data_IF_780319726480
#
_entry.id   IF_780319726480
#
_cell.length_a   1.000
_cell.length_b   1.000
_cell.length_c   1.000
_cell.angle_alpha   90.00
_cell.angle_beta   90.00
_cell.angle_gamma   90.00
#
_symmetry.space_group_name_H-M   'P 1'
#
loop_
_entity.id
_entity.type
_entity.pdbx_description
1 polymer ?
#
# COMPACT_ATOMS: atom_id res chain seq x y z
N UNK A 1 -0.88 -39.48 -46.00
CA UNK A 1 -1.74 -38.97 -47.16
C UNK A 1 -1.29 -37.41 -46.99
N UNK A 2 -0.01 -36.85 -48.24
CA UNK A 2 -0.09 -35.98 -48.41
C UNK A 2 -0.12 -34.63 -48.08
N UNK A 3 1.12 -33.98 -47.72
CA UNK A 3 1.67 -32.86 -47.77
C UNK A 3 1.54 -32.00 -49.15
N UNK A 4 0.81 -30.82 -49.51
CA UNK A 4 2.01 -29.82 -50.08
C UNK A 4 1.73 -28.56 -49.57
N UNK A 5 2.73 -27.70 -50.13
CA UNK A 5 2.82 -26.45 -50.83
C UNK A 5 3.19 -24.71 -49.41
N UNK A 6 4.18 -24.88 -48.54
CA UNK A 6 5.90 -24.45 -49.84
C UNK A 6 5.33 -23.27 -50.20
N UNK A 7 5.26 -22.48 -49.47
CA UNK A 7 6.28 -20.60 -49.71
C UNK A 7 7.22 -19.73 -49.07
N UNK A 8 8.18 -20.38 -49.04
CA UNK A 8 9.72 -19.76 -48.87
C UNK A 8 9.76 -18.65 -49.50
N UNK A 9 9.31 -17.19 -49.77
CA UNK A 9 10.10 -15.87 -51.01
C UNK A 9 10.81 -15.80 -50.66
N UNK A 10 12.48 -16.34 -51.54
CA UNK A 10 13.55 -15.81 -51.30
C UNK A 10 13.99 -14.90 -51.89
N UNK A 11 14.43 -14.24 -51.30
CA UNK A 11 15.92 -12.98 -51.77
C UNK A 11 15.42 -12.43 -52.88
N UNK A 12 14.92 -10.67 -52.90
CA UNK A 12 15.27 -10.00 -54.29
C UNK A 12 16.58 -9.02 -53.73
N UNK A 13 17.48 -8.91 -53.40
CA UNK A 13 18.61 -7.95 -53.50
C UNK A 13 18.35 -7.07 -54.79
N UNK A 14 18.26 -5.87 -54.41
CA UNK A 14 18.43 -4.94 -54.91
C UNK A 14 19.26 -3.61 -54.28
N UNK A 15 20.97 -4.25 -54.59
CA UNK A 15 22.07 -3.59 -54.40
C UNK A 15 22.15 -2.22 -55.03
N UNK A 16 21.32 -1.15 -54.38
CA UNK A 16 22.03 0.55 -55.17
C UNK A 16 23.08 0.82 -54.54
N UNK A 17 24.40 0.72 -55.55
CA UNK A 17 25.59 1.45 -55.29
C UNK A 17 25.07 2.75 -55.62
N UNK A 18 24.91 4.21 -54.34
CA UNK A 18 25.16 5.04 -55.02
C UNK A 18 26.72 5.51 -54.04
N UNK A 19 28.04 5.83 -54.73
CA UNK A 19 29.11 5.87 -54.62
C UNK A 19 28.66 7.62 -54.42
N UNK A 20 28.60 8.69 -53.45
CA UNK A 20 29.19 9.86 -53.74
C UNK A 20 30.68 9.87 -52.63
N UNK A 21 30.98 10.50 -53.27
CA UNK A 21 32.95 10.82 -52.86
C UNK A 21 32.84 12.16 -51.91
N UNK A 22 33.36 12.28 -50.95
CA UNK A 22 33.98 13.28 -50.40
C UNK A 22 33.37 14.32 -49.86
N UNK A 23 33.47 14.84 -48.43
CA UNK A 23 32.71 16.08 -47.96
C UNK A 23 33.00 15.42 -46.31
N UNK A 24 34.22 15.42 -46.16
CA UNK A 24 34.16 15.64 -44.17
C UNK A 24 33.87 16.73 -43.71
N UNK A 25 32.88 16.95 -42.82
CA UNK A 25 33.28 17.74 -41.58
C UNK A 25 32.94 16.94 -40.39
N UNK A 26 34.37 17.04 -39.65
CA UNK A 26 34.55 15.98 -38.72
C UNK A 26 34.07 17.22 -37.57
N UNK A 27 32.24 16.77 -37.28
CA UNK A 27 31.75 17.58 -36.49
C UNK A 27 32.03 16.82 -35.35
N UNK A 28 33.12 17.09 -34.23
CA UNK A 28 32.73 16.76 -33.10
C UNK A 28 31.51 16.68 -32.36
N UNK A 29 31.05 16.10 -32.70
CA UNK A 29 29.72 15.82 -31.43
C UNK A 29 29.96 15.36 -30.06
N UNK A 30 29.44 16.08 -29.07
CA UNK A 30 29.89 15.55 -28.02
C UNK A 30 29.32 13.92 -27.50
N UNK A 31 30.21 13.27 -27.55
CA UNK A 31 30.02 11.62 -27.24
C UNK A 31 29.85 11.13 -25.71
N UNK A 32 29.44 12.11 -25.11
CA UNK A 32 28.87 12.06 -23.64
C UNK A 32 27.60 12.28 -23.55
N UNK A 33 26.87 13.04 -24.08
CA UNK A 33 25.51 13.05 -24.23
C UNK A 33 24.47 11.85 -23.98
N UNK A 34 24.86 10.83 -25.07
CA UNK A 34 23.58 9.61 -25.00
C UNK A 34 23.87 9.14 -24.68
N UNK A 35 25.10 8.63 -24.04
CA UNK A 35 25.40 7.70 -22.88
C UNK A 35 24.73 8.36 -21.16
N UNK A 36 24.88 9.84 -20.91
CA UNK A 36 24.74 9.73 -19.90
C UNK A 36 22.65 9.19 -19.80
N UNK A 37 21.93 10.07 -20.99
CA UNK A 37 20.54 9.69 -21.29
C UNK A 37 20.05 8.48 -21.01
N UNK A 38 20.80 7.50 -21.64
CA UNK A 38 20.53 5.98 -21.84
C UNK A 38 21.18 5.27 -19.90
N UNK A 39 21.68 5.57 -19.56
CA UNK A 39 22.13 5.51 -17.79
C UNK A 39 21.15 5.68 -17.47
N UNK A 40 20.75 6.98 -16.89
CA UNK A 40 19.33 7.43 -16.51
C UNK A 40 18.71 7.01 -16.85
N UNK A 41 17.69 6.52 -17.81
CA UNK A 41 16.65 5.83 -17.94
C UNK A 41 16.86 4.71 -17.68
N UNK A 42 17.87 4.12 -17.68
CA UNK A 42 18.36 2.52 -17.96
C UNK A 42 18.12 2.02 -15.91
N UNK A 43 18.65 3.04 -14.93
CA UNK A 43 18.56 3.03 -13.87
C UNK A 43 17.17 3.79 -13.84
N UNK A 44 16.19 4.34 -13.88
CA UNK A 44 14.80 4.32 -13.29
C UNK A 44 14.13 3.82 -13.53
N UNK A 45 14.20 2.44 -14.70
CA UNK A 45 13.84 1.28 -15.41
C UNK A 45 13.94 0.05 -14.01
N UNK A 46 15.21 -0.23 -13.71
CA UNK A 46 15.47 -0.80 -12.89
C UNK A 46 15.30 -0.66 -12.00
N UNK A 47 15.01 0.77 -11.51
CA UNK A 47 14.49 1.23 -9.92
C UNK A 47 12.92 0.70 -9.89
N UNK A 48 12.26 0.96 -11.21
CA UNK A 48 10.51 0.95 -11.13
C UNK A 48 10.53 -0.53 -10.87
N UNK A 49 11.26 -1.80 -11.73
CA UNK A 49 11.20 -2.99 -11.90
C UNK A 49 11.32 -3.50 -10.32
N UNK A 50 12.15 -2.89 -9.52
CA UNK A 50 12.43 -3.81 -8.83
C UNK A 50 11.75 -2.83 -7.39
N UNK A 51 11.23 -1.99 -7.59
CA UNK A 51 10.26 -1.23 -6.86
C UNK A 51 8.97 -2.43 -6.85
N UNK A 52 8.69 -2.49 -8.09
CA UNK A 52 6.84 -2.89 -8.35
C UNK A 52 6.92 -4.76 -7.91
N UNK A 53 8.43 -5.45 -8.44
CA UNK A 53 8.52 -6.32 -7.50
C UNK A 53 8.60 -6.65 -6.06
N UNK A 54 9.05 -5.45 -5.01
CA UNK A 54 9.08 -5.47 -3.93
C UNK A 54 7.86 -5.01 -2.82
N UNK A 55 7.03 -4.67 -3.94
CA UNK A 55 5.69 -3.73 -3.50
C UNK A 55 4.65 -4.73 -2.66
N UNK A 56 4.52 -6.16 -3.56
CA UNK A 56 3.71 -6.22 -2.67
C UNK A 56 4.60 -7.10 -0.86
N UNK A 57 5.42 -7.36 -1.21
CA UNK A 57 5.99 -7.82 -0.04
C UNK A 57 5.89 -7.08 0.87
N UNK A 58 6.46 -5.84 1.10
CA UNK A 58 6.03 -4.60 1.99
C UNK A 58 5.21 -4.16 2.06
N UNK A 59 4.04 -4.43 1.50
CA UNK A 59 2.64 -3.94 2.10
C UNK A 59 2.01 -5.48 2.79
N UNK A 60 2.59 -6.34 2.57
CA UNK A 60 1.94 -7.65 3.15
C UNK A 60 2.94 -7.84 4.56
N UNK A 61 3.64 -6.80 4.72
CA UNK A 61 4.42 -6.78 6.13
C UNK A 61 3.74 -6.51 7.34
N UNK A 62 3.71 -7.39 7.93
CA UNK A 62 3.07 -7.24 9.12
C UNK A 62 4.43 -6.76 10.28
N UNK A 63 4.07 -5.50 10.52
CA UNK A 63 4.81 -4.64 11.61
C UNK A 63 4.18 -5.05 13.43
N UNK A 64 5.05 -5.65 14.00
CA UNK A 64 5.13 -5.32 15.14
C UNK A 64 5.88 -4.46 16.30
N UNK A 65 6.55 -3.43 15.85
CA UNK A 65 6.81 -2.32 16.31
C UNK A 65 5.30 -1.63 16.87
N UNK A 66 5.64 -0.51 17.75
CA UNK A 66 5.13 0.00 19.07
C UNK A 66 4.19 0.74 17.78
N UNK A 67 2.82 1.43 17.84
CA UNK A 67 2.56 2.64 17.29
C UNK A 67 3.21 3.42 17.55
N UNK A 68 3.64 4.40 16.36
CA UNK A 68 4.54 5.62 16.89
C UNK A 68 3.86 6.85 17.48
N UNK A 69 3.04 7.14 16.49
CA UNK A 69 1.96 8.24 16.49
C UNK A 69 0.73 7.91 17.61
N UNK A 70 0.97 7.83 19.21
CA UNK A 70 -0.19 7.68 20.46
C UNK A 70 -1.45 8.77 19.84
N UNK A 71 -1.83 9.77 19.45
CA UNK A 71 -2.63 10.52 19.02
C UNK A 71 -3.48 10.10 17.66
N UNK A 72 -3.23 8.89 17.21
CA UNK A 72 -3.77 8.15 15.72
C UNK A 72 -4.85 7.33 16.90
N UNK A 73 -4.53 6.65 17.96
CA UNK A 73 -5.01 5.47 18.66
C UNK A 73 -4.78 6.27 20.03
N UNK A 74 -5.57 7.18 20.77
CA UNK A 74 -5.71 8.00 22.31
C UNK A 74 -6.33 6.94 23.27
N UNK A 75 -5.40 7.15 24.18
CA UNK A 75 -6.09 5.94 25.41
C UNK A 75 -6.15 4.87 25.89
N UNK A 76 -5.47 3.78 24.38
CA UNK A 76 -4.71 2.52 24.52
C UNK A 76 -4.37 1.96 25.81
N UNK A 77 -3.27 2.81 26.10
CA UNK A 77 -2.82 2.74 27.47
C UNK A 77 -1.36 2.21 27.27
N UNK A 78 -0.77 0.91 27.90
CA UNK A 78 0.11 0.25 27.59
C UNK A 78 -0.28 -1.01 27.46
N UNK A 79 -0.47 -0.67 25.91
CA UNK A 79 -0.83 -2.09 25.47
C UNK A 79 0.21 -3.40 25.09
N UNK A 80 -0.27 -4.37 25.69
CA UNK A 80 0.79 -5.63 25.23
C UNK A 80 1.15 -6.02 24.09
N UNK A 81 0.59 -5.98 22.99
CA UNK A 81 1.21 -6.30 21.53
C UNK A 81 0.37 -5.51 20.10
N UNK A 82 0.57 -5.13 19.20
CA UNK A 82 0.44 -4.82 18.11
C UNK A 82 0.85 -5.39 17.01
N UNK A 83 -0.25 -5.40 15.94
CA UNK A 83 0.34 -6.04 14.57
C UNK A 83 -0.79 -5.04 13.01
N UNK A 84 0.16 -4.50 12.65
CA UNK A 84 -0.09 -3.38 11.56
C UNK A 84 0.61 -3.62 10.19
N UNK A 85 -0.41 -3.18 9.51
CA UNK A 85 0.66 -3.45 7.99
C UNK A 85 -0.18 -1.83 7.56
N UNK A 86 0.48 -1.33 6.56
CA UNK A 86 0.67 -0.12 5.84
C UNK A 86 0.56 -0.64 4.31
N UNK A 87 -0.22 0.70 3.82
CA UNK A 87 -0.15 0.79 1.76
C UNK A 87 -0.20 1.80 1.31
N UNK A 88 0.21 1.93 0.87
CA UNK A 88 -0.13 2.95 -0.36
C UNK A 88 -1.53 3.22 -1.36
N UNK A 89 -2.34 4.45 -0.96
CA UNK A 89 -3.40 4.82 -1.99
C UNK A 89 -3.12 5.18 -2.91
N UNK A 90 -2.00 5.20 -3.56
CA UNK A 90 -1.57 5.48 -4.75
C UNK A 90 -0.31 4.59 -5.36
N UNK A 91 0.27 4.98 -6.63
CA UNK A 91 1.54 4.05 -7.16
C UNK A 91 3.27 4.41 -6.61
N UNK A 92 3.35 3.82 -5.22
CA UNK A 92 4.52 4.14 -5.13
C UNK A 92 5.91 3.76 -5.72
N UNK A 93 5.59 3.41 -6.85
CA UNK A 93 6.61 3.06 -7.51
C UNK A 93 6.93 4.27 -8.98
N UNK A 94 5.67 4.69 -8.85
CA UNK A 94 5.79 6.33 -9.74
C UNK A 94 6.91 7.08 -9.76
N UNK A 95 7.49 8.08 -10.90
CA UNK A 95 7.88 9.10 -10.32
C UNK A 95 8.10 10.33 -10.40
N UNK A 96 6.47 10.30 -10.08
CA UNK A 96 6.26 12.00 -9.02
C UNK A 96 6.98 11.78 -7.87
N UNK A 97 6.20 12.81 -6.90
CA UNK A 97 6.87 12.76 -5.76
C UNK A 97 5.75 11.26 -5.24
N UNK A 98 6.45 10.57 -4.38
CA UNK A 98 5.62 9.50 -3.76
C UNK A 98 4.33 9.42 -3.52
N UNK A 99 3.10 8.78 -2.97
CA UNK A 99 2.07 8.91 -2.32
C UNK A 99 2.38 9.38 -1.07
N UNK A 100 1.42 10.39 -0.63
CA UNK A 100 0.81 11.45 0.00
C UNK A 100 0.29 10.38 0.82
N UNK A 101 -0.62 9.88 -0.03
CA UNK A 101 -2.19 8.93 1.52
C UNK A 101 -1.78 7.55 1.63
N UNK A 102 -1.59 7.35 2.86
CA UNK A 102 -1.29 5.94 2.84
C UNK A 102 -2.94 5.28 3.80
N UNK A 103 -3.04 4.43 3.72
CA UNK A 103 -4.04 3.50 4.20
C UNK A 103 -3.24 2.39 5.72
N UNK A 104 -3.55 2.71 6.72
CA UNK A 104 -3.14 1.48 7.71
C UNK A 104 -4.47 1.31 8.17
N UNK A 105 -4.23 -0.31 8.77
CA UNK A 105 -4.92 -1.35 9.62
C UNK A 105 -3.97 -2.30 10.27
N UNK A 106 -4.39 -2.56 11.78
CA UNK A 106 -3.91 -3.11 12.65
C UNK A 106 -4.71 -3.54 13.63
N UNK A 107 -4.22 -4.66 14.52
CA UNK A 107 -4.78 -4.90 15.52
C UNK A 107 -3.87 -5.07 16.76
N UNK A 108 -4.76 -4.45 17.85
CA UNK A 108 -4.08 -4.24 19.13
C UNK A 108 -4.39 -5.18 19.96
N UNK A 109 -3.80 -6.33 20.68
CA UNK A 109 -4.39 -6.32 22.16
C UNK A 109 -3.72 -5.88 23.31
N UNK A 110 -4.74 -5.00 23.85
CA UNK A 110 -5.45 -4.19 25.27
C UNK A 110 -5.26 -5.02 26.69
N UNK A 111 -4.59 -4.16 27.42
CA UNK A 111 -4.98 -4.93 28.96
C UNK A 111 -6.44 -5.00 29.11
N UNK A 112 -7.29 -5.93 29.59
CA UNK A 112 -8.72 -6.04 29.71
C UNK A 112 -9.42 -5.10 30.83
N UNK A 113 -8.32 -4.30 31.51
CA UNK A 113 -8.77 -2.74 31.93
C UNK A 113 -8.92 -1.74 31.36
N UNK A 114 -7.75 -1.80 30.34
CA UNK A 114 -7.96 -0.72 29.41
C UNK A 114 -8.87 -0.93 28.16
N UNK A 115 -9.45 -2.13 27.88
CA UNK A 115 -10.18 -2.22 27.03
C UNK A 115 -11.36 -1.69 27.44
N UNK A 116 -12.11 -2.24 28.90
CA UNK A 116 -12.86 -1.29 29.82
C UNK A 116 -13.36 -0.42 29.83
N UNK A 117 -11.67 0.39 29.97
CA UNK A 117 -12.32 2.01 29.91
C UNK A 117 -12.62 2.58 29.25
N UNK A 118 -11.73 2.43 27.74
CA UNK A 118 -11.64 2.57 26.50
C UNK A 118 -13.05 2.88 26.18
N UNK A 119 -13.94 1.19 26.27
CA UNK A 119 -15.69 1.20 25.90
C UNK A 119 -16.46 2.46 26.55
N UNK A 120 -16.03 2.73 28.00
CA UNK A 120 -16.71 3.52 28.58
C UNK A 120 -16.38 5.10 28.72
N UNK A 121 -15.29 5.60 28.07
CA UNK A 121 -15.17 6.66 27.74
C UNK A 121 -15.02 7.30 26.80
N UNK A 122 -15.05 6.14 25.76
CA UNK A 122 -15.70 6.82 24.26
C UNK A 122 -16.98 6.23 24.09
N UNK A 123 -17.85 5.80 24.97
CA UNK A 123 -19.05 5.29 24.41
C UNK A 123 -19.02 4.57 22.90
N UNK A 124 -18.39 3.46 23.53
CA UNK A 124 -18.23 2.39 22.61
C UNK A 124 -19.73 1.39 22.33
N UNK A 125 -20.50 1.34 21.50
CA UNK A 125 -21.87 0.41 20.91
C UNK A 125 -21.66 -0.73 20.44
N UNK A 126 -22.51 -1.28 20.59
CA UNK A 126 -22.79 -2.77 19.78
C UNK A 126 -22.38 -1.97 18.11
N UNK A 127 -21.91 -3.01 17.15
CA UNK A 127 -21.70 -2.36 15.64
C UNK A 127 -22.78 -3.10 15.38
N UNK A 128 -23.09 -2.41 14.20
CA UNK A 128 -24.41 -2.44 13.34
C UNK A 128 -24.04 -2.15 11.96
N UNK A 129 -23.86 -3.29 10.76
CA UNK A 129 -23.32 -3.05 9.90
C UNK A 129 -24.19 -2.16 9.02
N UNK A 130 -25.59 -1.87 9.08
CA UNK A 130 -26.83 -0.96 8.28
C UNK A 130 -26.12 0.64 8.48
N UNK A 131 -26.08 0.55 9.97
CA UNK A 131 -25.56 2.43 10.44
C UNK A 131 -24.02 2.34 10.16
N UNK A 132 -23.25 1.46 10.08
CA UNK A 132 -21.31 1.44 9.66
C UNK A 132 -21.11 1.82 8.49
N UNK A 133 -21.76 1.24 7.23
CA UNK A 133 -21.86 1.76 6.14
C UNK A 133 -21.86 3.17 5.51
N UNK A 134 -23.04 4.15 5.65
CA UNK A 134 -22.78 5.17 6.28
C UNK A 134 -21.75 5.97 5.94
N UNK A 135 -20.88 5.62 7.08
CA UNK A 135 -19.73 6.41 7.55
C UNK A 135 -18.47 5.77 7.20
N UNK A 136 -18.23 4.46 7.76
CA UNK A 136 -17.03 3.93 8.00
C UNK A 136 -16.41 3.85 5.81
N UNK A 137 -17.29 3.93 5.00
CA UNK A 137 -16.58 4.08 4.25
C UNK A 137 -16.01 2.66 3.55
N UNK A 138 -15.88 1.50 3.59
CA UNK A 138 -15.82 0.15 3.06
C UNK A 138 -14.59 -0.42 4.02
N UNK A 139 -14.30 0.65 5.78
CA UNK A 139 -13.76 0.23 6.61
C UNK A 139 -14.64 -0.32 7.81
N UNK A 140 -14.99 -1.37 7.34
CA UNK A 140 -15.66 -2.45 8.39
C UNK A 140 -15.04 -3.83 8.63
N UNK A 141 -15.00 -4.68 9.73
CA UNK A 141 -14.18 -5.55 10.42
C UNK A 141 -13.87 -6.57 9.02
N UNK A 142 -14.90 -7.04 7.98
CA UNK A 142 -15.06 -7.66 6.66
C UNK A 142 -13.43 -6.88 5.82
N UNK A 143 -13.18 -5.98 5.91
CA UNK A 143 -12.20 -5.34 4.91
C UNK A 143 -10.95 -5.36 5.45
N UNK A 144 -11.01 -6.13 6.50
CA UNK A 144 -9.53 -6.45 7.42
C UNK A 144 -8.22 -6.77 6.39
N UNK A 145 -7.01 -6.67 6.03
CA UNK A 145 -6.15 -6.92 5.37
C UNK A 145 -6.02 -8.76 5.52
N UNK A 146 -5.90 -9.46 4.58
CA UNK A 146 -5.96 -11.12 4.96
C UNK A 146 -4.87 -11.77 5.65
N UNK A 147 -3.55 -11.22 5.78
CA UNK A 147 -2.29 -10.56 6.40
C UNK A 147 -2.54 -10.51 8.18
N UNK A 148 -3.73 -10.05 8.43
CA UNK A 148 -4.16 -9.25 9.57
C UNK A 148 -5.38 -10.36 10.48
N UNK A 149 -5.90 -11.09 9.80
CA UNK A 149 -6.74 -12.00 9.85
C UNK A 149 -6.87 -12.69 11.08
N UNK A 150 -5.09 -13.72 10.67
CA UNK A 150 -4.81 -14.58 11.93
C UNK A 150 -4.32 -13.93 13.65
N UNK A 151 -4.77 -12.59 13.78
CA UNK A 151 -4.43 -12.15 14.88
C UNK A 151 -5.49 -11.28 15.49
N UNK A 152 -6.98 -11.74 14.81
CA UNK A 152 -7.97 -11.73 15.30
C UNK A 152 -8.79 -12.74 16.00
N UNK A 153 -9.48 -12.68 17.14
CA UNK A 153 -9.77 -13.73 18.37
C UNK A 153 -11.03 -14.08 17.45
N UNK A 154 -11.13 -15.53 18.03
CA UNK A 154 -12.55 -15.89 17.12
C UNK A 154 -13.79 -15.44 17.71
N UNK A 155 -14.83 -15.50 16.94
CA UNK A 155 -15.89 -15.17 17.94
C UNK A 155 -16.06 -13.71 18.10
N UNK A 156 -15.70 -12.38 17.49
CA UNK A 156 -15.30 -11.18 17.99
C UNK A 156 -16.30 -10.20 17.93
N UNK A 157 -16.64 -9.77 19.03
CA UNK A 157 -17.80 -8.56 19.33
C UNK A 157 -17.81 -7.60 19.31
N UNK A 158 -17.36 -6.86 18.34
CA UNK A 158 -17.25 -5.60 17.64
C UNK A 158 -18.32 -4.38 18.33
N UNK A 159 -17.75 -3.68 18.94
CA UNK A 159 -17.95 -2.41 19.51
C UNK A 159 -17.83 -1.53 18.34
N UNK A 160 -18.36 -0.32 18.23
CA UNK A 160 -17.86 0.93 16.95
C UNK A 160 -18.04 2.46 18.35
N UNK A 161 -17.25 3.43 18.07
CA UNK A 161 -17.54 4.64 18.95
C UNK A 161 -17.64 5.87 17.75
N UNK A 162 -18.58 6.71 17.06
CA UNK A 162 -18.35 7.97 16.59
C UNK A 162 -17.77 8.69 17.38
N UNK A 163 -17.94 8.86 18.75
CA UNK A 163 -17.13 9.38 19.42
C UNK A 163 -15.14 9.33 19.71
N UNK A 164 -15.23 7.84 19.45
CA UNK A 164 -13.38 7.87 19.65
C UNK A 164 -13.08 8.03 17.71
N UNK A 165 -13.93 7.80 17.12
CA UNK A 165 -13.40 7.75 15.41
C UNK A 165 -13.77 9.83 15.07
N UNK A 166 -14.12 10.36 16.06
CA UNK A 166 -14.40 11.69 15.46
C UNK A 166 -13.56 12.55 15.91
N UNK A 167 -12.40 12.31 17.17
CA UNK A 167 -11.63 12.54 17.88
C UNK A 167 -10.85 13.59 17.13
N UNK A 168 -10.36 15.00 17.03
CA UNK A 168 -9.70 15.66 16.64
C UNK A 168 -8.47 15.92 17.43
N UNK A 169 -7.42 15.05 17.10
CA UNK A 169 -6.55 14.12 17.54
C UNK A 169 -5.59 14.11 16.86
N UNK A 170 -5.59 13.54 15.60
CA UNK A 170 -4.86 13.11 14.58
C UNK A 170 -5.32 13.66 13.36
N UNK A 171 -4.30 14.47 12.16
CA UNK A 171 -4.69 14.48 11.09
C UNK A 171 -5.35 12.93 10.08
N UNK A 172 -4.94 11.97 10.64
CA UNK A 172 -5.15 10.49 10.00
C UNK A 172 -6.94 10.06 10.48
N UNK A 173 -8.28 9.83 9.50
CA UNK A 173 -9.28 9.57 9.39
C UNK A 173 -9.18 7.80 10.17
N UNK A 174 -9.41 7.70 11.44
CA UNK A 174 -9.71 6.68 12.36
C UNK A 174 -11.18 5.85 11.85
N UNK A 175 -11.22 4.81 12.06
CA UNK A 175 -12.29 4.25 12.30
C UNK A 175 -11.53 3.16 13.55
N UNK A 176 -12.76 2.61 14.39
CA UNK A 176 -12.06 1.64 15.30
C UNK A 176 -13.27 0.61 16.03
N UNK A 177 -12.76 -0.72 15.87
CA UNK A 177 -13.34 -1.82 16.50
C UNK A 177 -13.29 -2.20 17.80
N UNK A 178 -13.70 -2.34 18.75
CA UNK A 178 -13.61 -2.90 19.94
C UNK A 178 -13.93 -3.96 20.33
N UNK A 179 -13.54 -5.32 20.36
CA UNK A 179 -13.91 -6.36 21.41
C UNK A 179 -13.23 -6.30 22.90
N UNK A 180 -14.48 -5.84 23.60
CA UNK A 180 -13.94 -5.85 25.40
C UNK A 180 -13.85 -7.58 26.01
N UNK A 181 -14.60 -8.42 25.48
CA UNK A 181 -14.30 -9.54 26.11
C UNK A 181 -13.14 -10.28 25.40
N UNK A 182 -12.45 -9.97 24.47
CA UNK A 182 -11.10 -10.55 23.95
C UNK A 182 -9.94 -9.09 24.14
N UNK A 183 -10.82 -7.98 24.88
CA UNK A 183 -9.32 -7.18 25.15
C UNK A 183 -8.52 -6.84 23.87
N UNK A 184 -9.44 -6.75 22.42
CA UNK A 184 -8.90 -6.25 21.21
C UNK A 184 -9.41 -5.16 20.53
N UNK A 185 -8.69 -4.44 20.62
CA UNK A 185 -9.07 -3.24 19.15
C UNK A 185 -8.82 -3.29 17.83
N UNK A 186 -9.59 -3.58 17.34
CA UNK A 186 -9.11 -3.50 15.02
C UNK A 186 -9.22 -2.02 15.03
N UNK A 187 -8.28 -1.29 14.21
CA UNK A 187 -7.96 -0.07 13.43
C UNK A 187 -7.91 0.00 12.44
N UNK A 188 -8.30 1.37 11.73
CA UNK A 188 -8.11 1.59 10.40
C UNK A 188 -7.55 3.17 10.16
N UNK A 189 -6.98 3.76 9.63
CA UNK A 189 -6.59 4.79 9.37
C UNK A 189 -6.12 5.23 8.03
N UNK A 190 -6.88 6.07 7.34
CA UNK A 190 -6.21 6.44 6.62
C UNK A 190 -5.57 8.09 6.73
N UNK A 191 -4.51 8.61 5.92
CA UNK A 191 -3.95 9.80 5.88
C UNK A 191 -4.98 10.44 4.78
N UNK A 192 -5.45 12.14 5.43
CA UNK A 192 -6.00 12.66 4.61
C UNK A 192 -5.07 13.35 3.31
#
# INVERSE_FOLDING_TARGET
MIDPARTLVAVKRRILLLVAVLGAPVALLPAGAVTAGYLAVRSDWTHQTTCRESLPIEEAKVRTVRWDRPEDLPGLGDYPAIHWQARAKGDPCSRGPGPTDWAYQGVVELRPEDARALAKRYEFVAYDPVVSAEYAAERTPEDLWSALSGFLPPETRWLTSRVYDELDTSSRWRIAYLDVEHATLLFMLDDH
#
